data_IF_682091349479
#
_entry.id   IF_682091349479
#
_cell.length_a   1.000
_cell.length_b   1.000
_cell.length_c   1.000
_cell.angle_alpha   90.00
_cell.angle_beta   90.00
_cell.angle_gamma   90.00
#
_symmetry.space_group_name_H-M   'P 1'
#
loop_
_entity.id
_entity.type
_entity.pdbx_description
1 polymer ?
#
# COMPACT_ATOMS: atom_id res chain seq x y z
N UNK A 1 -32.68 -18.45 -24.08
CA UNK A 1 -31.68 -18.75 -22.94
C UNK A 1 -30.38 -18.72 -22.98
N UNK A 2 -29.78 -17.05 -22.90
CA UNK A 2 -28.86 -16.31 -23.59
C UNK A 2 -28.23 -16.30 -22.25
N UNK A 3 -27.70 -17.42 -21.04
CA UNK A 3 -26.57 -16.82 -19.86
C UNK A 3 -25.32 -16.52 -20.38
N UNK A 4 -25.77 -15.17 -20.71
CA UNK A 4 -24.21 -14.40 -21.06
C UNK A 4 -24.00 -14.22 -19.23
N UNK A 5 -23.04 -15.46 -19.00
CA UNK A 5 -22.12 -15.23 -18.34
C UNK A 5 -21.57 -13.67 -18.06
N UNK A 6 -21.96 -12.58 -17.76
CA UNK A 6 -21.48 -11.38 -17.22
C UNK A 6 -20.63 -11.86 -16.65
N UNK A 7 -19.21 -11.85 -16.56
CA UNK A 7 -17.90 -11.96 -16.01
C UNK A 7 -17.28 -10.55 -15.54
N UNK A 8 -18.73 -10.03 -14.57
CA UNK A 8 -18.05 -8.83 -13.45
C UNK A 8 -16.93 -8.98 -12.49
N UNK A 9 -15.52 -9.34 -13.06
CA UNK A 9 -14.49 -9.22 -12.32
C UNK A 9 -14.18 -8.33 -11.52
N UNK A 10 -14.96 -8.24 -10.47
CA UNK A 10 -14.42 -6.67 -9.15
C UNK A 10 -12.40 -6.87 -9.04
N UNK A 11 -12.13 -6.41 -10.40
CA UNK A 11 -10.44 -6.07 -9.98
C UNK A 11 -9.93 -5.57 -8.79
N UNK A 12 -10.87 -5.14 -7.74
CA UNK A 12 -10.48 -4.36 -6.38
C UNK A 12 -9.61 -5.73 -5.83
N UNK A 13 -9.99 -6.96 -6.01
CA UNK A 13 -10.09 -8.15 -5.06
C UNK A 13 -8.53 -8.79 -5.40
N UNK A 14 -7.43 -8.26 -6.66
CA UNK A 14 -6.90 -8.50 -7.15
C UNK A 14 -4.95 -8.16 -7.22
N UNK A 15 -4.96 -7.22 -5.65
CA UNK A 15 -4.10 -6.23 -4.86
C UNK A 15 -2.71 -6.67 -5.39
N UNK A 16 -2.44 -8.04 -5.05
CA UNK A 16 -1.33 -8.71 -5.34
C UNK A 16 -1.15 -9.44 -6.88
N UNK A 17 -1.79 -9.57 -8.00
CA UNK A 17 -1.74 -9.94 -8.88
C UNK A 17 -1.72 -8.97 -10.07
N UNK A 18 -2.19 -7.53 -9.73
CA UNK A 18 -1.98 -6.40 -9.80
C UNK A 18 -0.91 -5.63 -9.92
N UNK A 19 0.06 -5.91 -8.91
CA UNK A 19 1.28 -5.37 -8.57
C UNK A 19 2.41 -5.92 -9.51
N UNK A 20 1.92 -7.58 -10.13
CA UNK A 20 2.83 -8.12 -10.35
C UNK A 20 2.70 -7.97 -11.93
N UNK A 21 1.42 -7.54 -12.62
CA UNK A 21 1.51 -7.26 -13.70
C UNK A 21 2.12 -5.95 -13.63
N UNK A 22 2.18 -5.03 -13.03
CA UNK A 22 2.73 -3.48 -13.27
C UNK A 22 3.71 -3.64 -13.53
N UNK A 23 4.44 -4.95 -12.58
CA UNK A 23 6.38 -4.85 -12.66
C UNK A 23 6.54 -5.45 -14.07
N UNK A 24 6.04 -6.30 -14.66
CA UNK A 24 6.01 -6.96 -15.75
C UNK A 24 5.71 -5.85 -17.30
N UNK A 25 4.81 -4.97 -16.56
CA UNK A 25 4.26 -3.60 -17.93
C UNK A 25 5.79 -3.05 -17.66
N UNK A 26 5.76 -2.41 -16.89
CA UNK A 26 7.52 -1.78 -16.80
C UNK A 26 8.42 -2.67 -17.42
N UNK A 27 8.30 -3.30 -17.42
CA UNK A 27 9.72 -3.88 -17.84
C UNK A 27 9.40 -3.86 -19.26
N UNK A 28 8.54 -3.79 -20.18
CA UNK A 28 8.59 -3.43 -21.89
C UNK A 28 9.19 -2.17 -21.95
N UNK A 29 9.05 -0.93 -21.10
CA UNK A 29 9.85 0.04 -20.75
C UNK A 29 9.39 1.20 -22.27
N UNK A 30 7.70 0.78 -22.19
CA UNK A 30 6.75 1.64 -23.12
C UNK A 30 5.55 2.09 -21.81
N UNK A 31 5.41 3.61 -22.47
CA UNK A 31 3.97 4.05 -21.58
C UNK A 31 3.03 3.06 -21.17
N UNK A 32 2.52 3.02 -19.79
CA UNK A 32 1.31 2.19 -19.42
C UNK A 32 -0.25 2.12 -20.54
N UNK A 33 -0.03 3.58 -21.18
CA UNK A 33 -1.30 3.71 -22.16
C UNK A 33 -1.01 3.21 -23.33
N UNK A 34 0.45 3.17 -23.93
CA UNK A 34 0.07 2.62 -25.18
C UNK A 34 0.74 0.98 -24.87
N UNK A 35 0.58 0.21 -23.53
CA UNK A 35 1.07 -1.37 -23.48
C UNK A 35 -0.10 -2.07 -24.63
N UNK A 36 0.58 -3.02 -24.84
CA UNK A 36 -0.22 -4.29 -25.23
C UNK A 36 -0.58 -5.40 -24.68
N UNK A 37 -2.00 -5.24 -24.14
CA UNK A 37 -2.49 -6.53 -23.09
C UNK A 37 -2.04 -7.57 -23.50
N UNK A 38 -2.19 -8.22 -24.88
CA UNK A 38 -1.97 -9.35 -25.40
C UNK A 38 -0.56 -9.47 -24.67
N UNK A 39 0.73 -9.07 -25.28
CA UNK A 39 1.62 -8.99 -24.58
C UNK A 39 2.01 -8.96 -23.04
N UNK A 40 1.12 -8.37 -22.55
CA UNK A 40 0.86 -8.37 -20.82
C UNK A 40 0.83 -9.62 -20.65
N UNK A 41 -0.47 -10.16 -20.48
CA UNK A 41 -1.33 -11.42 -20.85
C UNK A 41 -0.17 -12.77 -21.01
N UNK A 42 0.79 -12.60 -22.04
CA UNK A 42 1.67 -13.57 -22.37
C UNK A 42 2.71 -13.60 -21.45
N UNK A 43 3.13 -12.56 -21.33
CA UNK A 43 4.39 -12.20 -20.27
C UNK A 43 3.47 -12.87 -18.75
N UNK A 44 2.61 -12.45 -17.95
CA UNK A 44 1.86 -13.03 -17.13
C UNK A 44 1.69 -14.26 -16.90
N UNK A 45 1.28 -14.96 -18.43
CA UNK A 45 1.58 -16.66 -17.78
C UNK A 45 3.22 -17.00 -18.01
N UNK A 46 3.75 -16.46 -18.37
CA UNK A 46 5.26 -17.13 -19.06
C UNK A 46 5.64 -17.03 -17.12
N UNK A 47 5.11 -16.01 -16.31
CA UNK A 47 5.61 -15.40 -15.25
C UNK A 47 5.45 -16.75 -14.24
N UNK A 48 3.95 -17.20 -13.84
CA UNK A 48 3.46 -18.27 -13.78
C UNK A 48 3.93 -19.33 -13.76
N UNK A 49 3.99 -19.99 -14.55
CA UNK A 49 4.53 -21.40 -15.43
C UNK A 49 6.03 -21.32 -14.45
N UNK A 50 6.69 -20.37 -14.74
CA UNK A 50 8.51 -20.38 -14.28
C UNK A 50 8.26 -20.37 -12.41
N UNK A 51 7.22 -19.89 -11.66
CA UNK A 51 6.89 -19.37 -10.40
C UNK A 51 6.24 -20.97 -9.96
N UNK A 52 7.61 -21.85 -9.65
CA UNK A 52 7.05 -23.35 -8.93
C UNK A 52 6.96 -23.01 -7.76
N UNK A 53 7.20 -21.93 -6.99
CA UNK A 53 6.78 -21.91 -5.48
C UNK A 53 6.33 -21.10 -5.09
N UNK A 54 4.96 -20.67 -5.42
CA UNK A 54 4.33 -20.22 -4.63
C UNK A 54 2.99 -20.99 -3.66
N UNK A 55 2.99 -19.93 -2.63
CA UNK A 55 2.32 -20.64 -1.91
C UNK A 55 0.87 -20.74 -1.98
N UNK A 56 0.09 -21.39 -2.11
CA UNK A 56 -1.01 -22.11 -2.58
C UNK A 56 -2.49 -20.99 -2.25
N UNK A 57 -2.12 -20.07 -1.63
CA UNK A 57 -3.10 -19.24 -1.50
C UNK A 57 -3.28 -18.20 -2.38
N UNK A 58 -1.97 -17.65 -2.52
CA UNK A 58 -1.16 -16.49 -3.85
C UNK A 58 -1.10 -17.18 -4.84
N UNK A 59 -1.23 -18.49 -5.08
CA UNK A 59 -1.12 -19.11 -6.26
C UNK A 59 -2.77 -19.32 -7.10
N UNK A 60 -3.48 -19.03 -6.27
CA UNK A 60 -4.91 -19.49 -6.88
C UNK A 60 -5.22 -17.45 -7.23
N UNK A 61 -5.17 -16.82 -6.36
CA UNK A 61 -5.04 -15.32 -7.23
C UNK A 61 -4.28 -15.14 -8.72
N UNK A 62 -3.26 -15.86 -8.72
CA UNK A 62 -2.73 -15.71 -9.85
C UNK A 62 -3.11 -16.49 -10.84
N UNK A 63 -4.02 -17.30 -10.71
CA UNK A 63 -4.11 -18.37 -11.74
C UNK A 63 -6.00 -18.17 -12.16
N UNK A 64 -6.61 -17.22 -11.01
CA UNK A 64 -7.77 -16.20 -11.68
C UNK A 64 -7.37 -15.24 -12.62
N UNK A 65 -6.49 -14.58 -12.46
CA UNK A 65 -5.72 -13.33 -13.30
C UNK A 65 -5.24 -13.97 -14.74
N UNK A 66 -4.87 -14.93 -14.59
CA UNK A 66 -4.52 -15.75 -15.79
C UNK A 66 -5.28 -15.82 -16.53
N UNK A 67 -6.66 -16.88 -15.75
CA UNK A 67 -7.31 -17.31 -16.76
C UNK A 67 -8.29 -16.07 -17.31
N UNK A 68 -8.00 -15.04 -16.68
CA UNK A 68 -9.06 -13.74 -16.94
C UNK A 68 -8.66 -13.13 -17.89
N UNK A 69 -6.89 -12.70 -17.89
CA UNK A 69 -5.97 -12.42 -19.31
C UNK A 69 -6.42 -13.23 -20.25
N UNK A 70 -6.32 -14.48 -20.33
CA UNK A 70 -6.15 -15.07 -21.53
C UNK A 70 -7.85 -14.95 -22.25
N UNK A 71 -8.49 -15.32 -21.10
CA UNK A 71 -10.35 -14.78 -22.25
C UNK A 71 -10.16 -13.14 -22.37
N UNK A 72 -9.60 -12.32 -21.92
CA UNK A 72 -9.67 -11.11 -22.49
C UNK A 72 -8.64 -10.84 -23.96
N UNK A 73 -7.68 -11.61 -23.94
CA UNK A 73 -6.96 -11.93 -24.85
C UNK A 73 -7.54 -12.50 -26.27
N UNK A 74 -8.24 -13.76 -25.90
CA UNK A 74 -9.03 -14.12 -27.47
C UNK A 74 -9.84 -13.45 -27.31
N UNK A 75 -10.92 -12.67 -26.29
CA UNK A 75 -11.49 -11.74 -26.99
C UNK A 75 -11.30 -10.65 -27.91
N UNK A 76 -10.22 -9.86 -27.50
CA UNK A 76 -9.49 -8.74 -28.24
C UNK A 76 -8.79 -9.74 -29.93
N UNK A 77 -8.47 -10.89 -29.68
CA UNK A 77 -7.93 -11.24 -30.81
C UNK A 77 -8.87 -12.05 -31.86
N UNK A 78 -10.42 -12.40 -31.26
CA UNK A 78 -11.22 -13.18 -32.42
C UNK A 78 -12.17 -12.64 -31.79
N UNK A 79 -12.74 -11.39 -31.72
CA UNK A 79 -14.08 -11.19 -31.41
C UNK A 79 -14.87 -11.52 -32.30
N UNK A 80 -16.11 -11.97 -31.84
CA UNK A 80 -17.32 -12.92 -32.60
C UNK A 80 -18.41 -11.85 -33.16
N UNK A 81 -18.47 -10.52 -32.32
CA UNK A 81 -19.31 -9.25 -32.91
C UNK A 81 -18.74 -8.31 -32.49
N UNK A 82 -19.12 -6.99 -33.34
CA UNK A 82 -18.53 -5.46 -32.89
C UNK A 82 -19.05 -4.91 -31.64
N UNK A 83 -20.01 -5.31 -30.70
CA UNK A 83 -20.12 -5.37 -29.54
C UNK A 83 -19.24 -5.94 -28.53
N UNK A 84 -19.05 -7.29 -28.87
CA UNK A 84 -17.74 -7.87 -28.21
C UNK A 84 -16.44 -7.71 -28.20
N UNK A 85 -16.14 -7.01 -29.51
CA UNK A 85 -14.60 -6.01 -29.64
C UNK A 85 -15.02 -4.23 -28.55
N UNK A 86 -15.87 -3.91 -28.84
CA UNK A 86 -16.00 -2.63 -28.30
C UNK A 86 -15.85 -3.02 -26.68
N UNK A 87 -16.66 -4.21 -25.88
CA UNK A 87 -16.77 -4.42 -24.99
C UNK A 87 -14.95 -4.92 -24.26
N UNK A 88 -14.27 -5.58 -25.03
CA UNK A 88 -12.62 -5.87 -25.07
C UNK A 88 -11.81 -4.94 -24.65
N UNK A 89 -11.96 -4.12 -25.72
CA UNK A 89 -11.47 -2.60 -25.82
C UNK A 89 -11.67 -1.80 -24.72
N UNK A 90 -12.86 -1.53 -23.92
CA UNK A 90 -13.52 -1.01 -22.76
C UNK A 90 -12.78 -1.47 -21.50
N UNK A 91 -12.80 -2.95 -21.41
CA UNK A 91 -12.33 -3.69 -20.23
C UNK A 91 -10.43 -3.75 -20.35
N UNK A 92 -10.07 -3.76 -21.44
CA UNK A 92 -8.29 -3.63 -21.13
C UNK A 92 -8.38 -2.14 -21.28
N UNK A 93 -8.59 -1.12 -21.60
CA UNK A 93 -8.51 0.85 -20.87
C UNK A 93 -8.71 0.30 -19.56
N UNK A 94 -9.91 -0.23 -18.84
CA UNK A 94 -9.85 0.07 -17.43
C UNK A 94 -8.44 -0.75 -16.83
N UNK A 95 -7.78 -1.82 -17.41
CA UNK A 95 -7.49 -2.71 -16.75
C UNK A 95 -6.04 -1.39 -16.67
N UNK A 96 -5.78 -0.90 -17.85
CA UNK A 96 -4.56 0.34 -18.26
C UNK A 96 -4.49 1.00 -17.23
N UNK A 97 -6.30 1.36 -16.94
CA UNK A 97 -6.18 2.90 -16.22
C UNK A 97 -5.90 2.21 -14.49
N UNK A 98 -6.28 1.41 -14.53
CA UNK A 98 -6.13 0.88 -12.61
C UNK A 98 -4.84 0.53 -12.50
N UNK A 99 -3.56 -0.09 -13.41
CA UNK A 99 -2.38 -0.12 -13.08
C UNK A 99 -1.52 1.52 -13.46
N UNK A 100 -2.02 2.58 -14.38
CA UNK A 100 -1.60 3.85 -14.32
C UNK A 100 -2.03 4.26 -12.95
N UNK A 101 -3.27 4.01 -12.05
CA UNK A 101 -3.42 4.28 -10.95
C UNK A 101 -3.08 3.75 -9.82
N UNK A 102 -2.40 2.44 -9.87
CA UNK A 102 -1.65 1.78 -8.74
C UNK A 102 0.04 2.57 -8.68
N UNK A 103 0.63 2.92 -10.27
CA UNK A 103 1.56 3.48 -10.01
C UNK A 103 1.98 4.49 -9.41
N UNK A 104 0.93 5.73 -9.67
CA UNK A 104 0.49 7.12 -9.31
C UNK A 104 0.92 6.84 -7.69
N UNK A 105 0.19 5.36 -7.13
CA UNK A 105 -0.32 5.59 -5.28
C UNK A 105 0.95 5.33 -4.87
N UNK A 106 1.53 4.05 -5.51
CA UNK A 106 3.16 3.87 -5.20
C UNK A 106 4.13 5.15 -5.47
N UNK A 107 4.29 5.93 -6.28
CA UNK A 107 4.85 6.89 -6.56
C UNK A 107 4.32 7.86 -5.39
N UNK A 108 3.35 8.24 -5.35
CA UNK A 108 3.07 9.58 -4.29
C UNK A 108 3.39 8.46 -2.60
N UNK A 109 2.71 7.62 -2.54
CA UNK A 109 3.14 6.74 -1.04
C UNK A 109 4.88 6.51 -0.88
N UNK A 110 5.69 6.57 -2.04
CA UNK A 110 7.00 6.45 -1.27
C UNK A 110 7.46 8.27 -1.32
N UNK A 111 6.84 9.06 -1.80
CA UNK A 111 7.14 10.72 -1.41
C UNK A 111 6.54 11.21 -0.27
N UNK A 112 5.34 10.31 -0.25
CA UNK A 112 4.72 10.30 1.59
C UNK A 112 5.75 10.14 2.54
N UNK A 113 6.14 9.05 2.53
CA UNK A 113 7.00 7.71 3.30
C UNK A 113 8.46 8.71 3.47
N UNK A 114 9.02 9.02 2.34
CA UNK A 114 10.02 10.28 2.66
C UNK A 114 9.88 11.51 3.01
N UNK A 115 8.90 11.96 3.40
CA UNK A 115 8.55 13.15 4.63
C UNK A 115 8.86 12.83 5.87
N UNK A 116 9.37 13.99 6.78
CA UNK A 116 9.77 13.95 7.76
C UNK A 116 8.80 13.56 9.14
N UNK A 117 8.53 12.32 9.28
CA UNK A 117 7.50 11.76 10.20
C UNK A 117 7.47 12.50 11.67
N UNK A 118 6.04 12.65 12.38
CA UNK A 118 5.81 13.30 13.54
C UNK A 118 6.03 11.70 14.70
N UNK A 119 6.84 11.97 15.59
CA UNK A 119 7.51 10.63 16.42
C UNK A 119 8.40 10.13 16.26
N UNK A 120 9.14 10.17 14.99
CA UNK A 120 9.95 9.32 13.86
C UNK A 120 11.50 10.56 13.84
N UNK A 121 10.59 11.42 13.17
CA UNK A 121 11.67 12.46 12.68
C UNK A 121 11.38 13.77 13.38
N UNK A 122 10.25 14.23 13.89
CA UNK A 122 10.19 15.57 14.27
C UNK A 122 8.58 15.09 15.62
N UNK A 123 9.75 15.44 16.90
CA UNK A 123 8.46 15.66 17.47
C UNK A 123 8.03 16.88 18.17
N UNK A 124 6.76 16.33 18.74
CA UNK A 124 6.10 18.15 19.32
C UNK A 124 7.05 18.37 20.63
N UNK A 125 6.89 19.57 20.96
CA UNK A 125 7.36 19.84 21.92
C UNK A 125 6.66 20.09 23.27
N UNK A 126 6.66 18.89 24.01
CA UNK A 126 5.52 18.01 25.07
C UNK A 126 5.04 19.45 25.98
N UNK A 127 4.01 19.23 26.68
CA UNK A 127 3.61 20.12 27.64
C UNK A 127 4.79 20.18 28.77
N UNK A 128 4.99 22.24 29.03
CA UNK A 128 5.64 22.20 30.05
C UNK A 128 5.10 21.80 31.42
N UNK A 129 5.78 20.50 31.42
CA UNK A 129 5.85 20.18 32.87
C UNK A 129 6.23 21.32 33.49
N UNK A 130 5.47 21.90 34.39
CA UNK A 130 6.37 22.97 35.45
C UNK A 130 7.03 22.19 36.52
N UNK A 131 8.46 22.81 36.29
CA UNK A 131 9.39 22.03 37.44
C UNK A 131 8.63 22.74 38.63
N UNK A 132 8.21 21.63 39.27
CA UNK A 132 7.71 21.70 41.18
C UNK A 132 9.37 21.59 41.62
N UNK A 133 9.63 22.98 42.03
CA UNK A 133 10.66 22.95 42.87
C UNK A 133 10.77 22.12 43.96
N UNK A 134 11.69 20.65 44.16
CA UNK A 134 11.80 20.44 45.45
C UNK A 134 12.22 21.66 46.51
N UNK A 135 11.89 21.90 47.18
CA UNK A 135 12.35 22.32 48.37
C UNK A 135 12.93 21.24 49.23
N UNK A 136 14.06 21.33 49.21
CA UNK A 136 14.53 20.15 50.37
C UNK A 136 15.33 21.03 51.55
N UNK A 137 14.74 21.43 52.29
CA UNK A 137 14.77 22.19 53.44
C UNK A 137 15.70 21.82 54.66
N UNK A 138 17.32 21.85 54.19
CA UNK A 138 18.47 21.88 55.37
C UNK A 138 18.44 22.67 56.57
N UNK A 139 17.98 21.86 57.29
CA UNK A 139 17.77 22.49 58.68
C UNK A 139 19.08 23.09 59.41
N UNK A 140 20.18 23.58 59.51
CA UNK A 140 21.03 24.19 60.13
C UNK A 140 21.03 24.50 61.41
N UNK A 141 20.42 23.77 62.51
CA UNK A 141 20.66 24.46 63.91
C UNK A 141 21.25 24.02 64.67
N UNK A 142 22.10 24.90 65.40
CA UNK A 142 22.86 24.82 66.39
C UNK A 142 22.39 24.81 67.61
N UNK A 143 23.06 23.84 68.50
CA UNK A 143 22.14 23.67 69.77
C UNK A 143 21.98 24.29 70.86
N UNK A 144 23.14 25.69 69.98
CA UNK A 144 22.25 26.94 71.14
C UNK A 144 21.45 27.74 70.97
N UNK A 145 20.82 27.77 69.71
CA UNK A 145 19.57 27.59 69.05
C UNK A 145 18.61 27.06 69.69
N UNK A 146 18.74 25.59 69.88
CA UNK A 146 17.51 25.06 70.19
C UNK A 146 17.09 25.28 71.95
N UNK A 147 18.51 25.18 72.51
CA UNK A 147 18.53 25.67 74.02
C UNK A 147 17.79 27.20 74.42
N UNK A 148 17.88 27.93 73.42
CA UNK A 148 17.39 29.61 73.89
C UNK A 148 16.25 29.49 73.71
N UNK A 149 15.62 28.50 72.44
CA UNK A 149 13.82 28.14 72.25
C UNK A 149 13.08 27.83 73.35
N UNK A 150 14.38 26.79 73.65
CA UNK A 150 13.38 25.81 74.70
C UNK A 150 13.07 26.78 75.88
N UNK A 151 14.58 27.98 76.53
CA UNK A 151 14.71 28.38 77.31
C UNK A 151 13.03 29.59 77.40
N UNK A 152 13.08 30.29 76.60
CA UNK A 152 11.82 31.07 75.78
C UNK A 152 10.14 30.49 76.12
N UNK A 153 10.36 29.24 76.04
CA UNK A 153 9.04 28.69 76.08
C UNK A 153 8.79 28.37 77.57
N UNK A 154 9.36 28.32 78.34
CA UNK A 154 9.24 27.95 79.64
C UNK A 154 9.07 29.28 80.81
#
# INVERSE_FOLDING_TARGET
>A
MNDSLEFNVELNAYNGSLEVLLDLAKSQKVDLEQISITKLADQFHEFITNSKNLNLEIASEYLLMATWLTYLKSKLLLPESEEEEFKALEVAEKLKLQLKKLELIRLLSSQMLSRKRLGRDVFMRGLKSGVKPIYDSKYTLTLFEVLKTYALSL
#
